data_IF_591115681830
#
_entry.id   IF_591115681830
#
_cell.length_a   1.000
_cell.length_b   1.000
_cell.length_c   1.000
_cell.angle_alpha   90.00
_cell.angle_beta   90.00
_cell.angle_gamma   90.00
#
_symmetry.space_group_name_H-M   'P 1'
#
loop_
_entity.id
_entity.type
_entity.pdbx_description
1 polymer ?
#
# COMPACT_ATOMS: atom_id res chain seq x y z
N UNK A 1 -21.94 -16.89 1.73
CA UNK A 1 -20.63 -16.62 2.46
C UNK A 1 -20.02 -15.39 1.64
N UNK A 2 -19.87 -14.20 2.36
CA UNK A 2 -19.20 -13.29 1.78
C UNK A 2 -17.43 -13.35 0.84
N UNK A 3 -16.79 -13.15 0.02
CA UNK A 3 -16.21 -13.27 -1.06
C UNK A 3 -14.92 -12.29 -1.41
N UNK A 4 -15.60 -10.95 -0.69
CA UNK A 4 -14.88 -9.89 -1.69
C UNK A 4 -13.69 -9.37 -1.20
N UNK A 5 -13.06 -9.97 -0.40
CA UNK A 5 -11.10 -10.14 0.09
C UNK A 5 -10.43 -10.96 -1.12
N UNK A 6 -11.50 -12.16 -1.17
CA UNK A 6 -10.78 -13.16 -2.43
C UNK A 6 -11.04 -12.54 -3.34
N UNK A 7 -12.11 -11.76 -4.12
CA UNK A 7 -12.49 -11.55 -5.90
C UNK A 7 -11.29 -10.36 -5.59
N UNK A 8 -11.13 -9.17 -4.59
CA UNK A 8 -10.70 -7.64 -4.68
C UNK A 8 -8.81 -7.93 -4.57
N UNK A 9 -8.36 -9.21 -4.24
CA UNK A 9 -7.44 -9.52 -4.33
C UNK A 9 -6.13 -9.34 -5.44
N UNK A 10 -5.26 -8.12 -5.63
CA UNK A 10 -5.04 -8.21 -7.13
C UNK A 10 -3.93 -9.38 -8.01
N UNK A 11 -3.53 -10.06 -6.84
CA UNK A 11 -2.43 -10.99 -7.22
C UNK A 11 -3.22 -12.57 -6.57
N UNK A 12 -4.09 -12.60 -6.28
CA UNK A 12 -4.98 -14.16 -5.64
C UNK A 12 -4.73 -14.54 -4.71
N UNK A 13 -3.43 -13.64 -3.39
CA UNK A 13 -3.07 -14.05 -2.32
C UNK A 13 -3.95 -14.58 -1.38
N UNK A 14 -5.14 -14.44 -1.21
CA UNK A 14 -6.31 -14.87 -0.65
C UNK A 14 -6.89 -16.21 -0.87
N UNK A 15 -5.79 -17.44 -0.90
CA UNK A 15 -6.10 -19.26 -1.48
C UNK A 15 -7.43 -19.22 -1.46
N UNK A 16 -7.37 -19.52 0.31
CA UNK A 16 -9.21 -19.61 0.67
C UNK A 16 -9.62 -18.97 1.99
N UNK A 17 -10.69 -19.34 2.74
CA UNK A 17 -11.27 -18.07 3.83
C UNK A 17 -9.86 -18.24 4.66
N UNK A 18 -9.42 -17.42 5.48
CA UNK A 18 -8.60 -17.86 6.35
C UNK A 18 -7.00 -18.03 6.01
N UNK A 19 -6.91 -18.17 4.95
CA UNK A 19 -5.51 -18.69 4.30
C UNK A 19 -4.90 -18.06 3.05
N UNK A 20 -3.76 -17.85 3.79
CA UNK A 20 -3.21 -16.79 2.69
C UNK A 20 -1.73 -17.21 2.39
N UNK A 21 -1.43 -17.09 0.55
CA UNK A 21 -0.52 -17.19 0.55
C UNK A 21 0.44 -15.88 0.38
N UNK A 22 1.72 -15.73 1.63
CA UNK A 22 2.89 -14.90 1.66
C UNK A 22 3.33 -14.68 0.15
N UNK A 23 3.79 -15.70 0.00
CA UNK A 23 4.82 -15.99 -1.61
C UNK A 23 3.56 -14.68 -2.86
N UNK A 24 2.53 -14.80 -2.46
CA UNK A 24 1.84 -13.61 -3.69
C UNK A 24 1.48 -12.93 -3.06
N UNK A 25 1.02 -11.94 -2.02
CA UNK A 25 0.29 -11.13 -1.01
C UNK A 25 1.86 -10.26 -1.27
N UNK A 26 0.96 -8.67 -1.84
CA UNK A 26 1.55 -7.49 -1.95
C UNK A 26 2.08 -6.98 -1.03
N UNK A 27 1.49 -6.86 0.05
CA UNK A 27 1.80 -6.61 1.87
C UNK A 27 3.12 -7.27 2.03
N UNK A 28 3.20 -8.60 2.24
CA UNK A 28 4.13 -9.06 1.91
C UNK A 28 5.59 -8.94 1.30
N UNK A 29 5.34 -8.52 0.29
CA UNK A 29 6.49 -7.92 -0.73
C UNK A 29 7.04 -6.57 -0.63
N UNK A 30 5.90 -5.95 0.23
CA UNK A 30 6.62 -4.48 0.44
C UNK A 30 7.02 -4.25 1.40
N UNK A 31 6.93 -4.96 2.68
CA UNK A 31 7.66 -4.87 3.94
C UNK A 31 8.31 -5.87 3.89
N UNK A 32 8.74 -7.30 3.75
CA UNK A 32 9.30 -7.82 4.46
C UNK A 32 9.92 -8.46 3.13
N UNK A 33 10.15 -8.59 1.68
CA UNK A 33 10.26 -9.64 0.92
C UNK A 33 12.22 -9.08 0.68
N UNK A 34 12.84 -10.13 -0.11
CA UNK A 34 13.91 -10.06 -0.60
C UNK A 34 13.75 -8.65 -1.63
N UNK A 35 14.98 -8.53 -2.33
CA UNK A 35 15.16 -7.56 -3.32
C UNK A 35 14.69 -8.20 -4.97
N UNK A 36 14.68 -9.41 -4.70
CA UNK A 36 14.40 -10.37 -6.19
C UNK A 36 13.20 -10.51 -6.74
N UNK A 37 12.01 -9.78 -5.79
CA UNK A 37 11.03 -9.58 -5.96
C UNK A 37 10.62 -9.17 -7.29
N UNK A 38 9.94 -10.25 -7.60
CA UNK A 38 8.99 -9.98 -9.23
C UNK A 38 7.55 -9.89 -9.35
N UNK A 39 7.33 -9.41 -7.98
CA UNK A 39 5.65 -9.86 -8.10
C UNK A 39 5.15 -8.01 -8.67
N UNK A 40 4.43 -8.05 -9.23
CA UNK A 40 3.48 -6.63 -9.37
C UNK A 40 2.65 -6.47 -7.70
N UNK A 41 3.49 -4.66 -7.56
CA UNK A 41 2.98 -4.12 -6.75
C UNK A 41 1.84 -3.51 -6.50
N UNK A 42 0.92 -3.12 -7.53
CA UNK A 42 0.11 -2.82 -8.33
C UNK A 42 0.10 -1.08 -7.46
N UNK A 43 1.14 -0.33 -7.27
CA UNK A 43 1.19 1.27 -7.26
C UNK A 43 1.31 1.50 -5.88
N UNK A 44 1.62 -0.19 -4.74
CA UNK A 44 1.69 0.38 -3.38
C UNK A 44 3.08 0.22 -3.12
N UNK A 45 3.95 1.47 -1.97
CA UNK A 45 4.63 1.44 -1.67
C UNK A 45 5.25 0.59 -0.42
N UNK A 46 4.32 0.27 0.34
CA UNK A 46 4.00 0.13 1.60
C UNK A 46 2.84 -0.53 2.38
N UNK A 47 2.90 -1.72 2.78
CA UNK A 47 1.33 -2.29 2.91
C UNK A 47 0.76 -2.94 1.56
N UNK A 48 -0.37 -2.98 1.74
CA UNK A 48 -1.68 -2.98 0.94
C UNK A 48 -2.82 -3.59 1.17
N UNK A 49 -3.98 -2.85 0.95
CA UNK A 49 -5.17 -2.61 2.00
C UNK A 49 -6.36 -3.08 1.19
N UNK A 50 -6.13 -3.75 0.09
CA UNK A 50 -7.35 -4.42 -0.99
C UNK A 50 -8.25 -5.12 -0.05
N UNK A 51 -7.74 -5.94 0.09
CA UNK A 51 -8.52 -6.88 1.28
C UNK A 51 -9.25 -6.16 2.24
N UNK A 52 -9.01 -5.33 2.92
CA UNK A 52 -9.52 -4.33 3.67
C UNK A 52 -10.57 -3.47 3.87
N UNK A 53 -9.94 -2.37 2.43
CA UNK A 53 -10.87 -1.58 1.73
C UNK A 53 -12.47 -2.04 1.41
N UNK A 54 -12.30 -3.00 0.64
CA UNK A 54 -13.34 -3.61 0.23
C UNK A 54 -14.38 -4.34 1.11
N UNK A 55 -13.76 -4.48 2.29
CA UNK A 55 -14.51 -5.38 3.14
C UNK A 55 -15.58 -4.81 3.56
N UNK A 56 -17.07 -5.54 3.98
CA UNK A 56 -18.61 -4.75 4.23
C UNK A 56 -17.88 -4.55 5.93
N UNK A 57 -17.63 -5.30 6.63
CA UNK A 57 -17.33 -5.24 8.50
C UNK A 57 -16.56 -3.99 8.16
N UNK A 58 -15.31 -3.52 7.53
CA UNK A 58 -14.89 -2.49 7.85
C UNK A 58 -15.33 -0.87 7.53
N UNK A 59 -16.68 -1.40 6.73
CA UNK A 59 -17.56 0.31 6.46
C UNK A 59 -18.06 0.85 7.58
N UNK A 60 -18.13 0.14 8.17
CA UNK A 60 -19.13 0.68 9.69
C UNK A 60 -18.09 0.72 10.69
N UNK A 61 -16.79 0.38 10.60
CA UNK A 61 -15.58 0.23 11.91
C UNK A 61 -15.55 1.59 12.39
N UNK A 62 -15.61 1.64 14.08
CA UNK A 62 -15.86 3.22 14.89
C UNK A 62 -15.16 3.95 14.60
N UNK A 63 -14.85 5.34 14.14
CA UNK A 63 -13.62 5.94 14.57
C UNK A 63 -12.94 5.60 15.89
N UNK A 64 -11.50 5.24 15.60
CA UNK A 64 -11.02 5.66 17.28
C UNK A 64 -11.13 7.03 17.76
N UNK A 65 -11.01 6.42 19.33
CA UNK A 65 -10.77 7.71 19.54
C UNK A 65 -9.58 7.99 20.64
N UNK A 66 -8.12 7.13 20.09
CA UNK A 66 -7.19 7.66 20.57
C UNK A 66 -6.40 8.10 19.88
N UNK A 67 -6.06 9.13 19.74
CA UNK A 67 -5.08 10.25 19.27
C UNK A 67 -3.57 9.61 19.13
N UNK A 68 -3.21 8.61 20.13
CA UNK A 68 -2.01 7.57 19.25
C UNK A 68 -2.31 7.13 17.89
N UNK A 69 -3.04 7.19 18.04
CA UNK A 69 -3.22 6.46 15.97
C UNK A 69 -4.30 7.16 15.19
N UNK A 70 -3.65 8.71 15.34
CA UNK A 70 -4.02 9.68 14.22
C UNK A 70 -2.86 10.10 13.18
N UNK A 71 -2.95 9.81 12.02
CA UNK A 71 -1.81 10.08 11.08
C UNK A 71 -1.18 10.87 11.01
N UNK A 72 0.77 10.84 11.42
CA UNK A 72 1.77 11.13 11.52
C UNK A 72 2.07 12.37 10.53
N UNK A 73 1.40 11.84 8.98
CA UNK A 73 1.71 12.32 7.70
C UNK A 73 0.30 11.55 6.87
N UNK A 74 0.04 12.37 6.03
CA UNK A 74 -0.42 12.37 4.61
C UNK A 74 0.53 11.13 3.11
N UNK A 75 0.43 9.62 3.54
CA UNK A 75 0.54 9.24 2.52
C UNK A 75 0.84 9.64 0.86
N UNK A 76 -0.17 10.16 1.05
CA UNK A 76 -0.46 10.71 -0.29
C UNK A 76 0.45 12.22 -1.10
N UNK A 77 0.55 12.46 0.36
CA UNK A 77 2.09 14.21 -0.37
C UNK A 77 3.40 13.51 -0.54
N UNK A 78 3.47 11.98 -0.41
CA UNK A 78 4.80 11.79 -1.24
C UNK A 78 4.88 10.66 -2.63
N UNK A 79 5.37 11.40 -3.46
CA UNK A 79 5.40 10.66 -4.61
C UNK A 79 6.73 9.65 -4.68
N UNK A 80 6.51 8.83 -5.89
CA UNK A 80 8.14 8.14 -6.20
C UNK A 80 9.34 8.85 -6.49
N UNK A 81 8.91 10.06 -6.66
CA UNK A 81 10.71 10.79 -6.84
C UNK A 81 10.98 11.39 -5.59
N UNK A 82 10.27 11.65 -4.62
CA UNK A 82 10.64 12.26 -3.41
C UNK A 82 11.07 11.00 -2.66
N UNK A 83 10.52 9.91 -2.70
CA UNK A 83 10.68 8.67 -2.20
C UNK A 83 12.31 8.54 -2.46
N UNK A 84 12.83 8.32 -3.90
CA UNK A 84 14.13 7.91 -4.34
C UNK A 84 15.14 9.18 -3.72
N UNK A 85 14.86 10.43 -3.68
CA UNK A 85 15.53 11.48 -3.51
C UNK A 85 16.03 11.35 -1.88
N UNK A 86 15.14 10.79 -1.67
CA UNK A 86 15.09 11.18 0.26
C UNK A 86 16.24 10.22 0.48
N UNK A 87 17.14 10.89 1.76
CA UNK A 87 18.18 10.43 2.79
C UNK A 87 17.89 9.57 3.66
N UNK A 88 18.78 9.55 4.23
CA UNK A 88 18.92 8.89 5.57
C UNK A 88 18.62 9.52 6.47
N UNK A 89 18.76 10.45 6.62
CA UNK A 89 18.37 11.57 7.69
C UNK A 89 17.13 11.94 7.53
N UNK A 90 16.76 12.42 6.68
CA UNK A 90 15.31 12.97 6.36
C UNK A 90 14.68 11.73 6.93
N UNK A 91 14.99 10.85 6.51
CA UNK A 91 13.94 9.60 6.40
C UNK A 91 13.68 9.50 8.08
N UNK A 92 14.83 9.17 8.81
CA UNK A 92 15.37 8.84 10.67
C UNK A 92 13.99 10.14 10.82
N UNK A 93 14.50 10.89 10.61
CA UNK A 93 13.65 12.38 11.23
C UNK A 93 12.37 12.14 11.12
N UNK A 94 12.08 11.99 9.88
CA UNK A 94 10.00 11.84 9.55
C UNK A 94 9.51 10.73 9.79
N UNK A 95 10.17 9.56 9.47
CA UNK A 95 9.57 8.37 9.67
C UNK A 95 10.23 7.11 10.92
N UNK A 96 11.28 7.15 11.53
CA UNK A 96 12.10 6.84 12.35
C UNK A 96 11.16 6.15 13.56
N UNK A 97 10.09 6.67 13.72
CA UNK A 97 9.03 6.17 15.08
C UNK A 97 7.91 5.69 14.67
N UNK A 98 7.51 5.41 12.82
CA UNK A 98 6.42 5.02 12.40
C UNK A 98 6.90 3.75 12.00
N UNK A 99 5.80 2.52 11.44
CA UNK A 99 6.36 1.37 10.64
C UNK A 99 6.81 1.55 9.95
N UNK A 100 7.08 2.60 9.11
CA UNK A 100 8.23 2.77 7.73
C UNK A 100 9.86 1.83 7.84
N UNK A 101 10.18 2.24 9.15
CA UNK A 101 11.26 1.95 9.85
C UNK A 101 10.85 0.36 9.54
N UNK A 102 10.43 -0.13 9.73
CA UNK A 102 10.53 -1.76 9.77
C UNK A 102 11.48 -2.27 8.40
N UNK A 103 11.04 -1.85 7.24
CA UNK A 103 11.22 -1.65 6.02
C UNK A 103 12.52 -1.15 5.61
N UNK A 104 12.47 0.32 5.93
CA UNK A 104 13.77 1.35 5.71
C UNK A 104 13.37 1.70 4.26
N UNK A 105 14.33 2.73 4.89
CA UNK A 105 14.49 3.98 3.46
C UNK A 105 14.61 2.84 1.79
N UNK A 106 15.72 2.30 2.18
CA UNK A 106 16.10 1.26 0.66
C UNK A 106 15.23 0.52 0.23
N UNK A 107 14.45 0.03 0.86
CA UNK A 107 13.18 -1.16 0.56
C UNK A 107 12.21 -0.34 -0.59
N UNK A 108 11.91 1.15 0.76
CA UNK A 108 10.25 1.93 -0.26
C UNK A 108 10.90 2.22 -1.13
N UNK A 109 12.35 2.83 -1.83
CA UNK A 109 12.66 3.40 -2.64
C UNK A 109 13.21 2.43 -3.60
N UNK A 110 12.85 0.97 -3.99
CA UNK A 110 13.00 0.09 -4.21
C UNK A 110 11.74 -0.16 -4.88
N UNK A 111 10.65 -0.04 -3.97
CA UNK A 111 9.33 -0.38 -4.42
C UNK A 111 8.57 0.93 -5.11
N UNK A 112 8.93 2.05 -4.93
CA UNK A 112 8.79 3.49 -5.56
C UNK A 112 9.04 3.25 -6.73
N UNK A 113 10.44 2.88 -7.33
CA UNK A 113 11.07 3.01 -8.44
C UNK A 113 10.31 1.71 -9.12
N UNK A 114 10.57 0.55 -8.93
CA UNK A 114 9.70 -0.39 -9.06
C UNK A 114 7.94 -0.17 -9.96
N UNK A 115 7.39 0.28 -9.13
CA UNK A 115 6.30 1.57 -9.64
C UNK A 115 5.78 1.93 -10.83
N UNK A 116 7.35 2.82 -10.44
CA UNK A 116 7.15 4.17 -11.90
C UNK A 116 7.96 3.36 -13.15
N UNK A 117 8.88 1.85 -13.12
CA UNK A 117 8.77 1.08 -14.35
C UNK A 117 7.63 0.73 -14.71
N UNK A 118 6.47 0.40 -14.05
CA UNK A 118 4.91 -0.89 -14.35
C UNK A 118 4.17 0.73 -15.07
N UNK A 119 4.44 1.58 -14.35
CA UNK A 119 3.83 2.78 -15.46
C UNK A 119 4.36 2.72 -16.66
N UNK A 120 5.34 2.83 -16.72
CA UNK A 120 5.76 2.71 -18.14
C UNK A 120 5.94 2.36 -19.31
N UNK A 121 5.40 1.04 -19.15
CA UNK A 121 5.18 0.07 -19.57
C UNK A 121 4.06 -0.44 -20.06
N UNK A 122 3.22 -0.02 -19.39
CA UNK A 122 1.59 0.14 -19.74
C UNK A 122 0.44 1.14 -20.12
N UNK A 123 1.41 1.82 -21.29
CA UNK A 123 0.67 2.76 -22.30
C UNK A 123 0.31 1.75 -23.54
N UNK A 124 -0.46 0.90 -23.27
CA UNK A 124 -1.52 0.37 -23.97
C UNK A 124 -3.07 0.96 -23.93
N UNK A 125 -3.88 1.38 -24.41
CA UNK A 125 -4.88 2.08 -24.82
C UNK A 125 -6.04 1.37 -24.00
N UNK A 126 -6.34 2.02 -22.72
CA UNK A 126 -7.70 1.81 -21.68
C UNK A 126 -8.09 2.87 -21.16
N UNK A 127 -8.80 3.80 -22.29
CA UNK A 127 -9.88 4.92 -21.63
C UNK A 127 -10.97 4.52 -20.99
N UNK A 128 -10.78 3.67 -19.91
CA UNK A 128 -12.01 4.19 -18.95
C UNK A 128 -11.58 2.96 -17.63
N UNK A 129 -10.61 3.41 -16.58
CA UNK A 129 -10.35 3.34 -15.60
C UNK A 129 -10.25 4.64 -15.00
N UNK A 130 -11.19 5.39 -13.76
CA UNK A 130 -11.15 6.53 -12.62
C UNK A 130 -11.05 5.67 -11.95
N UNK A 131 -9.37 6.54 -11.49
CA UNK A 131 -8.95 5.85 -10.28
C UNK A 131 -10.06 6.11 -9.23
N UNK A 132 -10.11 4.76 -8.41
CA UNK A 132 -11.14 4.95 -7.26
C UNK A 132 -10.38 6.00 -6.50
N UNK A 133 -10.73 7.07 -6.48
CA UNK A 133 -10.67 8.33 -5.54
C UNK A 133 -10.72 7.53 -3.86
N UNK A 134 -9.32 7.49 -3.34
CA UNK A 134 -9.61 6.94 -1.95
C UNK A 134 -10.05 8.49 -1.44
N UNK A 135 -11.22 8.05 -1.22
CA UNK A 135 -11.96 9.32 -0.74
C UNK A 135 -12.02 9.55 0.82
N UNK A 136 -11.09 10.29 0.78
CA UNK A 136 -10.68 11.04 2.85
C UNK A 136 -12.18 10.48 3.56
N UNK A 137 -12.11 9.33 4.43
CA UNK A 137 -13.40 9.44 5.49
C UNK A 137 -12.89 10.30 6.22
N UNK A 138 -12.34 11.55 5.95
CA UNK A 138 -12.33 12.52 7.09
C UNK A 138 -12.88 13.65 6.97
N UNK A 139 -13.90 13.91 6.67
CA UNK A 139 -15.03 15.23 6.29
C UNK A 139 -15.87 14.91 7.79
N UNK A 140 -15.89 15.91 8.39
CA UNK A 140 -16.41 16.72 9.79
C UNK A 140 -17.72 16.05 9.45
N UNK A 141 -18.42 15.21 10.93
CA UNK A 141 -19.33 16.81 12.08
C UNK A 141 -19.12 15.92 13.02
#
# INVERSE_FOLDING_TARGET
ACRRCLDACPTGAIVAPMTIDAARCVSCHTIEAEPDSTIDLHGWIFGCDECQSCCPYNRHAPIHRNTAFDPLFDPASIDSAQWAAMDEATFTERFGTTPLKRSGLEHLRRNAARNAVMKVGGQSDDKNNTPSTSQTIYDKE
#
